data_IF_334953767211
#
_entry.id   IF_334953767211
#
_cell.length_a   1.000
_cell.length_b   1.000
_cell.length_c   1.000
_cell.angle_alpha   90.00
_cell.angle_beta   90.00
_cell.angle_gamma   90.00
#
_symmetry.space_group_name_H-M   'P 1'
#
loop_
_entity.id
_entity.type
_entity.pdbx_description
1 polymer ?
#
# COMPACT_ATOMS: atom_id res chain seq x y z
N UNK A 1 15.76 -54.82 10.38
CA UNK A 1 14.90 -54.16 9.35
C UNK A 1 14.97 -52.47 9.91
N UNK A 2 15.43 -51.94 9.74
CA UNK A 2 15.05 -50.20 10.04
C UNK A 2 13.90 -49.74 9.20
N UNK A 3 13.36 -49.12 10.38
CA UNK A 3 11.73 -48.82 9.75
C UNK A 3 12.37 -47.41 8.99
N UNK A 4 12.17 -47.24 7.31
CA UNK A 4 12.66 -46.66 6.70
C UNK A 4 12.14 -45.17 7.05
N UNK A 5 12.07 -43.88 6.61
CA UNK A 5 12.07 -42.19 7.05
C UNK A 5 10.79 -42.59 6.99
N UNK A 6 9.66 -42.59 8.14
CA UNK A 6 8.18 -42.25 8.25
C UNK A 6 7.54 -41.13 6.61
N UNK A 7 8.80 -39.99 7.15
CA UNK A 7 8.47 -38.57 6.08
C UNK A 7 8.11 -39.22 4.60
N UNK A 8 9.09 -40.27 4.31
CA UNK A 8 8.72 -41.23 3.16
C UNK A 8 7.68 -41.88 2.72
N UNK A 9 6.58 -41.64 3.30
CA UNK A 9 5.68 -43.21 2.91
C UNK A 9 5.14 -41.70 2.35
N UNK A 10 4.16 -42.15 0.98
CA UNK A 10 2.85 -41.32 0.79
C UNK A 10 1.78 -41.27 1.61
N UNK A 11 1.48 -40.37 2.03
CA UNK A 11 -0.18 -40.24 2.71
C UNK A 11 0.33 -39.85 4.18
N UNK A 12 1.67 -39.98 4.39
CA UNK A 12 1.99 -39.43 5.73
C UNK A 12 1.73 -37.70 5.76
N UNK A 13 1.88 -37.67 7.31
CA UNK A 13 1.61 -35.97 7.54
C UNK A 13 2.88 -35.61 8.41
N UNK A 14 3.20 -34.47 7.57
CA UNK A 14 4.59 -33.60 7.82
C UNK A 14 4.42 -32.39 8.01
N UNK A 15 5.17 -31.91 8.68
CA UNK A 15 4.99 -29.88 8.96
C UNK A 15 6.29 -29.68 8.61
N UNK A 16 5.79 -28.15 7.99
CA UNK A 16 7.52 -27.50 7.52
C UNK A 16 6.54 -26.27 7.78
N UNK A 17 7.85 -25.07 7.85
CA UNK A 17 7.45 -23.70 7.98
C UNK A 17 6.88 -23.12 6.33
N UNK A 18 5.89 -22.69 6.99
CA UNK A 18 4.74 -21.64 5.96
C UNK A 18 5.79 -20.82 4.88
N UNK A 19 7.07 -20.38 5.38
CA UNK A 19 7.43 -19.43 4.38
C UNK A 19 8.72 -20.26 3.21
N UNK A 20 8.69 -21.42 3.99
CA UNK A 20 9.39 -22.66 2.64
C UNK A 20 8.27 -23.03 1.47
N UNK A 21 6.72 -22.92 1.99
CA UNK A 21 5.96 -23.89 0.95
C UNK A 21 5.01 -22.32 0.24
N UNK A 22 5.05 -21.13 1.10
CA UNK A 22 4.55 -19.85 0.03
C UNK A 22 5.77 -18.84 0.66
N UNK A 23 5.75 -17.78 -0.67
CA UNK A 23 6.38 -16.69 -0.63
C UNK A 23 6.37 -15.96 0.82
N UNK A 24 7.52 -15.70 1.68
CA UNK A 24 7.53 -14.20 2.51
C UNK A 24 6.81 -13.63 2.60
N UNK A 25 6.07 -12.58 1.56
CA UNK A 25 4.99 -12.10 1.80
C UNK A 25 3.21 -12.19 1.77
N UNK A 26 3.30 -13.44 1.18
CA UNK A 26 1.84 -14.11 1.33
C UNK A 26 2.08 -15.13 3.14
N UNK A 27 3.25 -15.27 3.47
CA UNK A 27 3.06 -15.66 4.66
C UNK A 27 3.02 -13.86 5.83
N UNK A 28 4.05 -13.31 5.68
CA UNK A 28 3.21 -11.57 6.22
C UNK A 28 1.70 -11.56 5.98
N UNK A 29 1.04 -11.31 4.67
CA UNK A 29 -0.43 -11.23 4.67
C UNK A 29 -1.41 -12.28 5.71
N UNK A 30 -0.97 -13.69 5.20
CA UNK A 30 -1.56 -14.48 6.55
C UNK A 30 -1.12 -14.32 8.15
N UNK A 31 -0.07 -14.33 8.23
CA UNK A 31 0.38 -15.18 9.84
C UNK A 31 1.00 -13.67 10.11
N UNK A 32 1.40 -12.03 9.95
CA UNK A 32 1.61 -11.29 9.92
C UNK A 32 3.22 -11.13 10.94
N UNK A 33 2.77 -11.06 12.12
CA UNK A 33 4.49 -11.30 13.25
C UNK A 33 5.19 -12.94 13.01
N UNK A 34 4.35 -14.29 12.20
CA UNK A 34 4.60 -15.19 12.78
C UNK A 34 5.21 -15.72 11.34
N UNK A 35 5.43 -14.54 10.27
CA UNK A 35 6.00 -15.01 8.73
C UNK A 35 6.77 -16.12 8.77
N UNK A 36 7.91 -16.14 9.61
CA UNK A 36 8.91 -16.72 9.69
C UNK A 36 8.79 -17.92 10.41
N UNK A 37 7.51 -17.76 11.26
CA UNK A 37 8.22 -19.12 12.55
C UNK A 37 6.68 -19.92 12.41
N UNK A 38 5.87 -19.64 11.51
CA UNK A 38 4.79 -20.68 11.31
C UNK A 38 5.12 -22.10 11.05
N UNK A 39 4.33 -22.62 11.50
CA UNK A 39 4.27 -24.31 10.98
C UNK A 39 3.14 -24.60 10.66
N UNK A 40 3.25 -25.35 9.24
CA UNK A 40 1.76 -25.81 8.35
C UNK A 40 1.92 -27.07 8.38
N UNK A 41 0.48 -28.11 8.10
CA UNK A 41 0.70 -29.57 8.43
C UNK A 41 0.59 -29.73 7.06
N UNK A 42 1.16 -31.02 6.00
CA UNK A 42 0.38 -31.03 4.78
C UNK A 42 0.95 -32.80 4.82
N UNK A 43 0.19 -33.23 4.03
CA UNK A 43 0.27 -34.31 3.35
C UNK A 43 1.01 -34.87 2.35
N UNK A 44 2.02 -36.07 2.50
CA UNK A 44 2.72 -36.36 1.40
C UNK A 44 2.25 -36.84 0.25
N UNK A 45 2.60 -36.44 -0.65
CA UNK A 45 2.21 -36.88 -2.06
C UNK A 45 2.95 -37.70 -2.58
N UNK A 46 4.02 -37.50 -2.83
CA UNK A 46 5.24 -38.34 -4.40
C UNK A 46 6.98 -37.99 -3.05
N UNK A 47 7.64 -38.72 -3.31
CA UNK A 47 8.80 -38.67 -2.92
C UNK A 47 10.03 -38.99 -4.00
N UNK A 48 10.63 -37.73 -4.50
CA UNK A 48 12.01 -37.52 -5.26
C UNK A 48 13.19 -38.08 -4.61
N UNK A 49 13.85 -39.11 -4.94
CA UNK A 49 15.57 -38.87 -5.45
C UNK A 49 16.64 -38.41 -6.44
N UNK A 50 16.83 -37.57 -6.05
CA UNK A 50 18.00 -36.71 -7.66
C UNK A 50 19.18 -37.11 -6.73
N UNK A 51 20.05 -37.44 -7.69
CA UNK A 51 21.64 -37.67 -7.37
C UNK A 51 22.35 -36.68 -8.30
N UNK A 52 22.56 -35.43 -7.78
CA UNK A 52 23.91 -34.40 -7.75
C UNK A 52 25.55 -34.84 -7.97
N UNK A 53 25.95 -34.75 -9.42
CA UNK A 53 26.98 -34.92 -9.94
C UNK A 53 27.55 -33.50 -9.66
N UNK A 54 28.68 -33.36 -8.83
CA UNK A 54 30.10 -34.73 -9.09
C UNK A 54 30.10 -35.71 -7.85
N UNK A 55 29.70 -35.44 -6.32
CA UNK A 55 29.60 -36.13 -5.11
C UNK A 55 29.08 -37.53 -4.83
N UNK A 56 27.91 -37.97 -5.94
CA UNK A 56 27.01 -38.99 -6.45
C UNK A 56 26.21 -38.75 -4.90
N UNK A 57 26.01 -37.51 -4.41
CA UNK A 57 24.86 -37.66 -2.81
C UNK A 57 23.58 -37.64 -2.99
N UNK A 58 22.99 -38.61 -2.80
CA UNK A 58 21.14 -38.42 -3.06
C UNK A 58 20.89 -37.63 -2.11
N UNK A 59 20.21 -36.42 -2.74
CA UNK A 59 19.08 -35.14 -1.72
C UNK A 59 17.64 -36.26 -2.19
N UNK A 60 16.85 -36.34 -1.48
CA UNK A 60 15.55 -36.49 -0.96
C UNK A 60 14.95 -35.07 -0.80
N UNK A 61 13.83 -35.31 -1.72
CA UNK A 61 12.53 -33.87 -1.87
C UNK A 61 11.49 -34.97 -1.47
N UNK A 62 10.37 -34.16 -0.64
CA UNK A 62 8.92 -34.52 -0.41
C UNK A 62 8.22 -33.56 -1.04
N UNK A 63 7.25 -33.77 -1.65
CA UNK A 63 6.29 -33.23 -1.89
C UNK A 63 4.86 -33.51 -1.65
N UNK A 64 4.50 -32.78 -0.96
CA UNK A 64 3.14 -32.42 0.13
C UNK A 64 2.07 -31.04 -0.48
N UNK A 65 0.46 -31.62 -0.08
CA UNK A 65 -0.15 -30.93 -0.22
C UNK A 65 -0.48 -30.00 1.18
N UNK A 66 -0.15 -28.95 1.34
CA UNK A 66 0.53 -27.94 2.82
C UNK A 66 -1.03 -27.28 3.16
N UNK A 67 -1.65 -27.40 4.21
CA UNK A 67 -2.78 -26.57 4.16
C UNK A 67 -2.14 -25.35 4.71
N UNK A 68 -2.63 -24.31 4.67
CA UNK A 68 -2.10 -22.78 4.80
C UNK A 68 -3.23 -22.13 5.06
N UNK A 69 -4.17 -22.87 5.93
CA UNK A 69 -5.66 -21.96 6.59
C UNK A 69 -6.31 -21.33 5.52
N UNK A 70 -8.00 -21.14 5.81
CA UNK A 70 -8.55 -20.75 5.29
C UNK A 70 -9.03 -21.20 4.03
N UNK A 71 -9.05 -22.93 4.07
CA UNK A 71 -9.34 -23.85 3.26
C UNK A 71 -8.58 -23.71 1.84
N UNK A 72 -7.52 -22.88 2.35
CA UNK A 72 -6.87 -23.05 0.82
C UNK A 72 -5.16 -24.64 0.71
N UNK A 73 -4.99 -25.30 0.25
CA UNK A 73 -4.33 -26.11 0.52
C UNK A 73 -2.93 -26.05 -0.72
N UNK A 74 -1.82 -25.57 -0.61
CA UNK A 74 -1.04 -25.68 -1.38
C UNK A 74 0.11 -26.77 -1.73
N UNK A 75 0.20 -27.55 -2.88
CA UNK A 75 1.66 -28.10 -2.99
C UNK A 75 2.61 -27.75 -3.09
N UNK A 76 3.68 -27.88 -2.88
CA UNK A 76 5.03 -27.62 -2.58
C UNK A 76 6.33 -28.87 -2.15
N UNK A 77 7.51 -28.66 -3.06
CA UNK A 77 8.56 -29.65 -2.82
C UNK A 77 9.45 -29.12 -2.24
N UNK A 78 9.92 -29.76 -0.80
CA UNK A 78 10.75 -29.29 -0.01
C UNK A 78 12.01 -30.76 0.11
N UNK A 79 13.38 -30.01 0.35
CA UNK A 79 14.31 -30.97 0.92
C UNK A 79 13.56 -31.12 2.52
N UNK A 80 13.84 -32.91 2.23
CA UNK A 80 13.91 -33.42 3.93
C UNK A 80 14.36 -33.14 5.08
N UNK A 81 15.13 -31.99 4.92
CA UNK A 81 15.86 -31.03 6.13
C UNK A 81 15.35 -30.53 6.46
N UNK A 82 13.98 -29.81 5.58
CA UNK A 82 13.04 -29.02 6.01
C UNK A 82 11.80 -29.22 6.19
N UNK A 83 11.57 -30.51 6.16
CA UNK A 83 10.25 -31.03 6.73
C UNK A 83 10.23 -32.11 7.71
N UNK A 84 9.21 -32.27 8.99
CA UNK A 84 9.77 -32.62 10.06
C UNK A 84 8.36 -33.64 10.02
N UNK A 85 8.45 -34.60 10.98
CA UNK A 85 7.04 -35.51 10.94
C UNK A 85 5.84 -34.56 12.17
N UNK A 86 5.05 -34.81 11.19
CA UNK A 86 3.47 -34.19 12.24
C UNK A 86 3.57 -35.41 13.85
N UNK A 87 3.92 -34.56 14.74
CA UNK A 87 3.38 -35.43 16.00
C UNK A 87 2.17 -34.77 16.68
N UNK A 88 1.01 -35.51 16.82
CA UNK A 88 -0.49 -34.60 17.19
C UNK A 88 -0.10 -34.71 18.71
N UNK A 89 -0.37 -33.23 19.01
CA UNK A 89 -0.17 -32.75 20.85
C UNK A 89 -0.95 -33.44 21.32
N UNK A 90 -1.12 -34.29 22.19
CA UNK A 90 -2.27 -34.65 22.97
C UNK A 90 -2.00 -33.74 24.45
N UNK A 91 -2.65 -32.41 24.29
CA UNK A 91 -3.10 -32.03 25.94
C UNK A 91 -4.00 -31.30 25.55
N UNK A 92 -5.47 -31.67 25.57
CA UNK A 92 -6.85 -30.60 26.07
C UNK A 92 -7.06 -31.69 27.16
N UNK A 93 -7.02 -31.28 28.36
CA UNK A 93 -7.97 -31.99 29.40
C UNK A 93 -8.19 -30.76 29.95
N UNK A 94 -9.82 -30.49 30.47
CA UNK A 94 -9.76 -29.13 31.57
C UNK A 94 -10.07 -29.54 32.76
N UNK A 95 -9.31 -28.75 33.70
CA UNK A 95 -9.67 -28.46 35.31
C UNK A 95 -9.32 -27.75 36.37
N UNK A 96 -8.97 -26.65 36.52
CA UNK A 96 -9.15 -25.77 37.97
C UNK A 96 -8.33 -26.27 39.13
N UNK A 97 -8.00 -25.66 40.16
CA UNK A 97 -8.00 -24.09 40.05
C UNK A 97 -6.42 -23.39 41.17
N UNK A 98 -6.42 -21.97 40.83
CA UNK A 98 -5.42 -21.24 41.56
C UNK A 98 -4.87 -21.15 42.74
N UNK A 99 -3.64 -21.04 42.74
CA UNK A 99 -2.54 -19.94 43.87
C UNK A 99 -1.55 -19.98 43.90
N UNK A 100 -0.65 -19.27 44.56
CA UNK A 100 -0.13 -17.85 44.01
C UNK A 100 1.03 -17.68 43.49
N UNK A 101 1.71 -16.30 43.17
CA UNK A 101 2.49 -15.59 42.65
C UNK A 101 3.60 -15.32 44.05
N UNK A 102 5.11 -15.95 44.03
CA UNK A 102 5.80 -15.48 44.66
C UNK A 102 6.89 -13.78 43.89
N UNK A 103 6.93 -13.20 44.54
CA UNK A 103 7.74 -12.00 43.83
C UNK A 103 9.33 -12.28 43.28
N UNK A 104 9.80 -11.09 43.05
CA UNK A 104 10.92 -10.75 41.84
C UNK A 104 11.86 -10.90 43.30
N UNK A 105 12.97 -11.60 42.44
CA UNK A 105 14.68 -11.13 42.99
C UNK A 105 15.56 -11.19 41.70
N UNK A 106 15.73 -10.01 41.80
CA UNK A 106 17.32 -9.83 40.75
C UNK A 106 18.54 -10.44 41.68
N UNK A 107 19.34 -10.94 40.54
CA UNK A 107 20.79 -11.21 40.96
C UNK A 107 21.18 -10.93 39.62
N UNK A 108 22.37 -10.01 39.37
CA UNK A 108 23.63 -9.74 38.50
C UNK A 108 24.38 -11.16 39.05
N UNK A 109 24.67 -11.37 37.42
CA UNK A 109 26.05 -12.07 37.48
C UNK A 109 26.51 -12.15 35.79
N UNK A 110 27.61 -11.38 35.91
CA UNK A 110 28.38 -11.40 34.63
C UNK A 110 29.13 -13.09 34.31
N UNK A 111 29.53 -13.01 33.38
CA UNK A 111 30.55 -13.68 32.37
C UNK A 111 30.57 -14.10 31.50
N UNK A 112 31.57 -13.85 30.44
CA UNK A 112 32.34 -14.26 29.35
C UNK A 112 31.85 -14.57 28.21
N UNK A 113 31.84 -14.30 26.92
CA UNK A 113 32.46 -13.96 25.07
C UNK A 113 32.92 -15.41 25.11
N UNK A 114 32.17 -16.03 24.21
CA UNK A 114 33.80 -16.35 23.02
C UNK A 114 33.05 -16.33 21.38
N UNK A 115 33.98 -15.82 20.81
CA UNK A 115 33.92 -15.90 19.36
C UNK A 115 33.32 -16.72 18.63
N UNK A 116 32.49 -16.62 17.51
CA UNK A 116 32.34 -17.45 16.35
C UNK A 116 32.29 -17.03 14.74
N UNK A 117 33.41 -17.02 14.11
CA UNK A 117 33.34 -17.01 12.87
C UNK A 117 32.06 -16.76 11.94
N UNK A 118 32.93 -15.95 11.03
CA UNK A 118 32.06 -15.78 9.52
C UNK A 118 31.96 -16.73 8.53
N UNK A 119 31.02 -16.69 8.18
CA UNK A 119 30.54 -18.06 7.29
C UNK A 119 29.16 -17.45 6.16
N UNK A 120 30.12 -16.91 5.04
CA UNK A 120 29.38 -16.49 3.92
C UNK A 120 29.09 -17.24 3.40
N UNK A 121 27.39 -18.19 2.64
CA UNK A 121 26.65 -18.96 2.16
C UNK A 121 26.08 -18.15 0.82
N UNK A 122 26.66 -18.49 -0.43
CA UNK A 122 26.16 -17.40 -1.76
C UNK A 122 25.00 -18.66 -1.85
N UNK A 123 23.56 -17.79 -2.46
CA UNK A 123 22.66 -18.59 -2.37
C UNK A 123 22.34 -18.38 -4.08
N UNK A 124 22.54 -19.01 -4.77
CA UNK A 124 22.24 -18.97 -6.79
C UNK A 124 20.80 -19.25 -7.04
N UNK A 125 20.36 -18.58 -7.64
CA UNK A 125 18.69 -18.79 -8.05
C UNK A 125 18.99 -19.14 -9.52
N UNK A 126 17.50 -20.36 -9.61
CA UNK A 126 17.54 -20.63 -10.70
C UNK A 126 15.79 -20.82 -11.32
N UNK A 127 15.79 -20.11 -11.86
CA UNK A 127 14.24 -20.37 -12.19
C UNK A 127 14.30 -21.14 -13.82
N UNK A 128 12.89 -21.58 -14.16
CA UNK A 128 12.54 -21.68 -15.63
C UNK A 128 10.99 -20.77 -14.97
N UNK A 129 11.42 -19.92 -16.32
CA UNK A 129 10.26 -19.32 -17.35
C UNK A 129 9.25 -19.69 -17.62
N UNK A 130 7.85 -19.78 -17.16
CA UNK A 130 7.27 -19.53 -17.24
C UNK A 130 6.06 -18.00 -17.74
N UNK A 131 6.34 -17.95 -18.94
CA UNK A 131 5.11 -16.58 -18.83
C UNK A 131 3.63 -16.89 -19.23
N UNK A 132 2.81 -16.11 -18.50
CA UNK A 132 1.54 -15.91 -18.72
C UNK A 132 1.04 -14.93 -19.55
N UNK A 133 1.28 -14.47 -20.53
CA UNK A 133 0.46 -13.49 -20.71
C UNK A 133 -0.99 -13.50 -20.82
N UNK A 134 -1.26 -11.92 -20.49
CA UNK A 134 -2.78 -11.57 -20.57
C UNK A 134 -3.24 -10.81 -21.62
N UNK A 135 -3.75 -11.06 -22.76
CA UNK A 135 -3.70 -10.49 -23.95
C UNK A 135 -4.83 -8.75 -23.41
N UNK A 136 -4.36 -7.94 -23.88
CA UNK A 136 -4.75 -6.29 -23.99
C UNK A 136 -6.06 -6.91 -25.17
N UNK A 137 -7.21 -6.11 -24.17
CA UNK A 137 -8.79 -6.11 -25.26
C UNK A 137 -8.62 -4.84 -25.51
N UNK A 138 -8.85 -4.43 -27.13
CA UNK A 138 -8.89 -2.91 -27.74
C UNK A 138 -10.07 -1.94 -27.28
N UNK A 139 -9.66 -1.06 -26.80
CA UNK A 139 -10.69 0.17 -26.73
C UNK A 139 -11.63 0.28 -27.78
N UNK A 140 -13.16 0.18 -28.00
CA UNK A 140 -14.04 0.07 -29.36
C UNK A 140 -14.13 1.37 -29.37
N UNK A 141 -13.32 1.81 -30.49
CA UNK A 141 -13.51 3.31 -31.40
C UNK A 141 -15.36 3.60 -31.79
N UNK A 142 -15.97 4.40 -30.89
CA UNK A 142 -17.25 4.53 -31.55
C UNK A 142 -17.15 5.90 -32.76
N UNK A 143 -17.46 5.73 -33.36
CA UNK A 143 -17.53 6.70 -34.67
C UNK A 143 -19.27 7.07 -34.56
N UNK A 144 -18.86 8.57 -34.39
CA UNK A 144 -20.41 9.39 -34.61
C UNK A 144 -20.29 9.75 -36.23
N UNK A 145 -21.35 9.12 -36.66
CA UNK A 145 -21.74 9.40 -37.82
C UNK A 145 -22.85 10.68 -38.17
N UNK A 146 -22.92 11.59 -38.80
CA UNK A 146 -23.91 12.82 -39.04
C UNK A 146 -25.03 12.29 -39.91
N UNK A 147 -26.52 12.75 -39.28
CA UNK A 147 -27.47 13.52 -40.18
C UNK A 147 -28.33 12.59 -40.01
N UNK A 148 -29.18 12.59 -39.27
CA UNK A 148 -30.86 13.27 -40.11
C UNK A 148 -31.77 14.07 -39.30
N UNK A 149 -32.66 14.96 -39.50
CA UNK A 149 -33.70 15.85 -38.96
C UNK A 149 -35.06 15.44 -39.35
N UNK A 150 -35.70 15.18 -37.76
CA UNK A 150 -36.99 14.89 -38.42
C UNK A 150 -37.41 15.83 -37.40
N UNK A 151 -38.82 17.15 -38.17
CA UNK A 151 -39.51 17.80 -37.61
C UNK A 151 -40.41 17.76 -36.90
N UNK A 152 -40.77 18.24 -35.47
CA UNK A 152 -42.45 18.89 -35.06
C UNK A 152 -43.42 17.41 -35.08
N UNK A 153 -44.17 17.89 -33.63
CA UNK A 153 -44.86 19.14 -33.26
C UNK A 153 -45.13 19.60 -31.62
N UNK A 154 -45.11 20.72 -31.63
CA UNK A 154 -45.37 21.61 -30.47
C UNK A 154 -46.65 21.11 -29.93
N UNK A 155 -46.54 20.99 -28.47
CA UNK A 155 -47.88 20.48 -27.81
C UNK A 155 -47.92 21.40 -26.67
N UNK A 156 -48.94 22.52 -26.21
CA UNK A 156 -48.40 23.14 -24.81
C UNK A 156 -49.27 21.99 -23.47
N UNK A 157 -48.90 22.37 -22.25
CA UNK A 157 -49.76 22.21 -21.19
C UNK A 157 -49.92 20.67 -20.67
N UNK A 158 -49.86 21.00 -19.18
CA UNK A 158 -50.32 20.78 -18.13
C UNK A 158 -49.19 20.72 -16.81
N UNK A 159 -49.65 21.66 -16.13
CA UNK A 159 -49.11 21.70 -14.66
C UNK A 159 -50.31 20.82 -14.02
N UNK A 160 -49.64 19.26 -13.94
CA UNK A 160 -50.41 18.61 -13.30
C UNK A 160 -49.75 18.17 -11.96
N UNK A 161 -50.86 19.38 -10.82
CA UNK A 161 -49.86 18.83 -9.16
C UNK A 161 -50.69 16.76 -9.14
N UNK A 162 -49.86 15.94 -8.83
CA UNK A 162 -50.01 14.64 -8.54
C UNK A 162 -49.96 14.65 -7.33
N UNK A 163 -50.71 13.81 -6.28
CA UNK A 163 -50.83 13.97 -4.96
C UNK A 163 -49.99 12.72 -4.71
N UNK A 164 -49.56 13.08 -3.55
CA UNK A 164 -48.69 12.36 -2.18
C UNK A 164 -49.17 10.95 -2.00
N UNK A 165 -49.26 9.99 -2.43
CA UNK A 165 -49.19 8.54 -2.09
C UNK A 165 -48.16 7.88 -1.77
N UNK A 166 -47.76 7.34 -0.33
CA UNK A 166 -47.08 6.28 -0.52
C UNK A 166 -45.63 6.64 -0.10
N UNK A 167 -45.01 7.11 0.42
CA UNK A 167 -43.81 7.84 0.56
C UNK A 167 -42.91 7.04 1.82
N UNK A 168 -42.84 6.21 2.08
CA UNK A 168 -41.40 5.77 2.71
C UNK A 168 -40.62 6.09 2.60
N UNK A 169 -39.82 6.26 3.43
CA UNK A 169 -38.69 7.11 3.65
C UNK A 169 -37.31 6.52 4.15
N UNK A 170 -36.52 6.94 3.70
CA UNK A 170 -35.10 6.24 4.90
C UNK A 170 -34.28 7.59 5.64
N UNK A 171 -34.30 7.46 6.81
CA UNK A 171 -33.85 8.21 7.91
C UNK A 171 -31.78 8.44 7.39
N UNK A 172 -31.16 8.84 7.08
CA UNK A 172 -29.42 9.07 7.20
C UNK A 172 -29.24 10.21 7.21
N UNK A 173 -28.40 10.45 8.42
CA UNK A 173 -27.67 11.91 9.33
C UNK A 173 -28.71 12.73 8.77
N UNK A 174 -29.99 12.53 9.43
CA UNK A 174 -30.87 13.80 9.87
C UNK A 174 -31.36 14.43 9.01
N UNK A 175 -31.51 13.72 7.24
CA UNK A 175 -32.04 13.83 5.92
C UNK A 175 -32.94 12.64 5.97
N UNK A 176 -34.07 13.10 5.36
CA UNK A 176 -35.15 12.01 4.81
C UNK A 176 -34.73 11.86 3.53
N UNK A 177 -34.69 11.07 3.51
CA UNK A 177 -34.57 10.25 1.85
C UNK A 177 -35.58 9.53 1.45
N UNK A 178 -36.41 9.86 0.26
CA UNK A 178 -37.76 9.31 -0.47
C UNK A 178 -37.87 8.65 -1.67
N UNK A 179 -38.34 7.54 -2.26
CA UNK A 179 -38.04 6.59 -2.98
C UNK A 179 -38.58 7.60 -4.66
N UNK A 180 -37.52 8.21 -5.02
CA UNK A 180 -38.41 8.81 -6.54
C UNK A 180 -37.77 8.23 -7.60
N UNK A 181 -38.71 7.08 -7.71
CA UNK A 181 -38.55 6.72 -9.39
C UNK A 181 -38.40 7.61 -10.54
N UNK A 182 -39.27 8.70 -10.61
CA UNK A 182 -39.19 9.98 -11.55
C UNK A 182 -38.47 10.35 -11.41
N UNK A 183 -37.51 11.00 -10.30
CA UNK A 183 -36.25 12.02 -10.35
C UNK A 183 -35.43 11.38 -10.86
N UNK A 184 -34.92 9.77 -10.62
CA UNK A 184 -33.85 8.82 -10.95
C UNK A 184 -34.04 9.30 -12.49
N UNK A 185 -35.12 9.20 -13.76
CA UNK A 185 -34.86 9.03 -14.85
C UNK A 185 -35.56 10.31 -15.88
N UNK A 186 -35.25 11.63 -14.86
CA UNK A 186 -35.16 13.28 -15.35
C UNK A 186 -33.85 13.34 -15.47
N UNK A 187 -33.61 13.84 -16.31
CA UNK A 187 -32.46 14.79 -16.28
C UNK A 187 -32.17 14.97 -15.63
N UNK A 188 -31.29 15.42 -14.87
CA UNK A 188 -31.79 16.35 -12.92
C UNK A 188 -30.84 17.70 -13.53
N UNK A 189 -30.19 17.99 -14.22
CA UNK A 189 -29.49 18.78 -14.78
C UNK A 189 -30.30 20.00 -15.99
N UNK A 190 -30.71 19.21 -16.90
CA UNK A 190 -31.25 19.90 -18.17
C UNK A 190 -30.18 19.79 -19.06
N UNK A 191 -30.23 21.16 -19.85
CA UNK A 191 -29.04 20.94 -21.41
C UNK A 191 -27.96 21.90 -20.53
N UNK A 192 -26.93 21.12 -20.26
CA UNK A 192 -25.66 22.09 -20.03
C UNK A 192 -24.57 21.89 -21.02
N UNK A 193 -24.03 23.45 -20.98
CA UNK A 193 -23.37 24.28 -21.54
C UNK A 193 -22.03 23.17 -21.64
N UNK A 194 -21.85 22.86 -22.70
CA UNK A 194 -20.25 22.18 -22.60
C UNK A 194 -19.13 23.31 -22.74
N UNK A 195 -18.39 22.52 -21.60
CA UNK A 195 -17.37 23.76 -21.21
C UNK A 195 -16.17 22.55 -21.01
N UNK A 196 -14.50 23.31 -21.70
CA UNK A 196 -13.47 22.33 -20.99
C UNK A 196 -12.99 22.78 -19.79
N UNK A 197 -12.38 22.02 -18.76
CA UNK A 197 -11.39 22.42 -17.90
C UNK A 197 -10.58 23.30 -18.24
N UNK A 198 -10.16 23.92 -17.17
CA UNK A 198 -8.68 24.71 -16.97
C UNK A 198 -7.87 24.83 -15.58
N UNK A 199 -6.81 25.57 -15.69
CA UNK A 199 -6.10 25.70 -14.99
C UNK A 199 -5.43 27.26 -14.88
N UNK A 200 -6.26 28.31 -13.71
CA UNK A 200 -5.40 29.33 -13.87
C UNK A 200 -3.53 29.36 -13.82
N UNK A 201 -3.33 30.30 -14.16
CA UNK A 201 -2.13 30.84 -13.48
C UNK A 201 -1.70 31.69 -12.98
N UNK A 202 -0.86 32.08 -12.04
CA UNK A 202 -0.26 33.23 -11.00
C UNK A 202 -1.04 34.61 -11.70
N UNK A 203 -0.45 34.40 -13.23
CA UNK A 203 -0.32 35.99 -14.04
C UNK A 203 -1.89 35.83 -14.56
N UNK A 204 -2.78 35.03 -14.12
CA UNK A 204 -4.49 35.35 -14.91
C UNK A 204 -4.64 34.05 -16.02
N UNK A 205 -3.77 33.73 -16.95
CA UNK A 205 -3.97 32.81 -18.25
C UNK A 205 -4.56 31.48 -17.61
N UNK A 206 -5.46 31.11 -18.69
CA UNK A 206 -6.47 29.70 -18.15
C UNK A 206 -5.68 28.62 -19.32
N UNK A 207 -5.32 28.11 -18.40
CA UNK A 207 -4.32 27.10 -19.38
C UNK A 207 -5.36 25.60 -19.37
N UNK A 208 -5.75 25.42 -20.42
CA UNK A 208 -7.08 23.98 -20.79
C UNK A 208 -6.14 23.07 -21.95
N UNK A 209 -6.96 22.29 -22.49
CA UNK A 209 -6.58 21.35 -23.74
C UNK A 209 -6.00 21.97 -24.69
N UNK A 210 -4.42 22.33 -25.18
CA UNK A 210 -4.10 22.32 -26.55
C UNK A 210 -3.37 23.96 -25.99
N UNK A 211 -3.24 24.60 -25.25
CA UNK A 211 -3.26 25.74 -24.12
C UNK A 211 -1.59 26.03 -24.76
N UNK A 212 -0.72 24.65 -23.75
CA UNK A 212 0.65 25.02 -24.31
C UNK A 212 1.20 23.43 -25.25
N UNK A 213 0.77 23.71 -26.34
CA UNK A 213 1.58 22.49 -27.37
C UNK A 213 3.26 23.26 -27.67
N UNK A 214 3.72 24.50 -27.52
CA UNK A 214 4.90 24.69 -27.14
C UNK A 214 5.18 24.62 -25.90
N UNK A 215 5.24 24.23 -25.23
CA UNK A 215 6.24 23.75 -24.26
C UNK A 215 6.50 24.10 -23.40
N UNK A 216 5.75 25.81 -22.86
CA UNK A 216 6.27 27.03 -22.22
C UNK A 216 6.56 26.68 -20.69
N UNK A 217 5.39 25.89 -19.95
CA UNK A 217 5.55 25.39 -18.85
C UNK A 217 6.22 23.81 -18.87
N UNK A 218 6.96 24.40 -17.72
CA UNK A 218 7.75 22.96 -17.74
C UNK A 218 7.07 22.14 -17.03
N UNK A 219 7.10 20.40 -16.17
CA UNK A 219 6.67 19.75 -15.52
C UNK A 219 6.79 20.04 -13.98
N UNK A 220 7.72 20.95 -13.83
CA UNK A 220 7.85 20.81 -12.38
C UNK A 220 6.52 22.47 -11.64
N UNK A 221 6.83 23.28 -12.97
CA UNK A 221 5.38 24.38 -12.85
C UNK A 221 4.27 23.83 -13.03
N UNK A 222 3.98 22.75 -13.51
CA UNK A 222 3.00 22.19 -13.56
C UNK A 222 1.95 21.84 -12.33
N UNK A 223 3.22 21.00 -11.79
CA UNK A 223 3.21 20.36 -10.49
C UNK A 223 2.82 21.38 -9.04
N UNK A 224 3.63 22.61 -9.49
CA UNK A 224 3.34 24.19 -8.61
C UNK A 224 1.86 24.63 -8.93
N UNK A 225 1.50 24.25 -10.11
CA UNK A 225 0.05 24.81 -10.01
C UNK A 225 -0.58 24.51 -9.46
N UNK A 226 -0.52 22.87 -9.20
CA UNK A 226 -1.61 22.07 -8.52
C UNK A 226 -1.31 21.43 -7.34
N UNK A 227 -0.10 21.98 -6.78
CA UNK A 227 0.65 21.98 -5.53
C UNK A 227 0.21 23.09 -4.89
N UNK A 228 0.03 23.38 -3.50
CA UNK A 228 0.06 24.99 -2.95
C UNK A 228 0.94 25.32 -2.97
N UNK A 229 1.67 26.68 -2.78
CA UNK A 229 2.73 26.73 -2.51
C UNK A 229 3.09 27.03 -0.85
N UNK A 230 1.77 27.73 -0.23
CA UNK A 230 1.34 28.52 1.16
C UNK A 230 1.56 26.52 1.48
N UNK A 231 1.12 25.49 1.14
CA UNK A 231 1.24 24.03 1.96
C UNK A 231 2.93 24.24 1.85
N UNK A 232 3.88 24.21 1.09
CA UNK A 232 5.44 24.20 0.69
C UNK A 232 5.82 24.79 1.45
N UNK A 233 5.60 25.99 1.67
CA UNK A 233 6.56 27.21 3.02
C UNK A 233 6.08 26.86 4.60
N UNK A 234 4.70 25.70 4.95
CA UNK A 234 4.44 25.53 5.97
C UNK A 234 5.23 23.72 6.20
N UNK A 235 5.08 23.31 5.18
CA UNK A 235 5.94 21.70 5.07
C UNK A 235 7.24 21.98 5.90
N UNK A 236 7.76 23.25 4.94
CA UNK A 236 9.26 23.19 4.91
C UNK A 236 9.38 23.78 6.74
N UNK A 237 9.13 24.66 6.83
CA UNK A 237 9.17 25.39 8.42
C UNK A 237 8.44 24.08 10.03
N UNK A 238 7.24 23.51 9.59
CA UNK A 238 7.14 22.31 10.48
C UNK A 238 8.14 21.59 10.80
N UNK A 239 8.64 21.13 9.60
CA UNK A 239 9.39 20.07 9.03
C UNK A 239 10.94 20.34 9.96
N UNK A 240 11.39 21.88 9.95
CA UNK A 240 12.95 22.54 9.92
C UNK A 240 12.69 22.30 12.00
N UNK A 241 11.48 22.91 12.34
CA UNK A 241 11.48 22.42 13.80
C UNK A 241 11.76 21.10 14.59
N UNK A 242 11.28 19.94 13.72
CA UNK A 242 11.53 18.82 13.85
C UNK A 242 13.04 18.50 13.61
N UNK A 243 13.44 18.78 12.78
CA UNK A 243 15.20 18.71 12.65
C UNK A 243 15.96 19.29 13.57
N UNK A 244 15.88 20.61 13.82
CA UNK A 244 16.42 21.36 14.83
C UNK A 244 16.61 20.26 16.24
N UNK A 245 14.85 19.94 16.46
CA UNK A 245 14.90 19.34 18.07
C UNK A 245 15.80 17.99 17.91
N UNK A 246 16.21 17.25 16.63
CA UNK A 246 16.83 16.23 16.77
C UNK A 246 18.57 16.49 16.29
N UNK A 247 18.81 18.07 16.36
CA UNK A 247 19.95 18.44 16.00
C UNK A 247 20.79 17.80 14.24
N UNK A 248 19.40 18.07 13.50
CA UNK A 248 19.55 17.63 12.31
C UNK A 248 19.80 19.46 11.46
N UNK A 249 20.15 19.33 10.22
CA UNK A 249 20.16 20.12 9.72
C UNK A 249 19.38 20.52 8.83
N UNK A 250 18.66 21.88 8.94
CA UNK A 250 17.22 22.26 8.21
C UNK A 250 16.94 22.53 7.07
N UNK A 251 15.82 21.52 6.38
CA UNK A 251 15.71 21.59 4.95
C UNK A 251 15.15 23.07 4.29
N UNK A 252 15.38 23.41 2.90
CA UNK A 252 15.14 24.10 2.36
C UNK A 252 13.76 23.83 1.37
N UNK A 253 12.98 24.82 0.86
CA UNK A 253 11.81 24.18 -0.22
C UNK A 253 12.46 24.02 -1.51
N UNK A 254 13.77 24.30 -2.00
CA UNK A 254 14.15 23.20 -3.00
C UNK A 254 14.28 21.89 -2.70
N UNK A 255 15.13 21.36 -1.87
CA UNK A 255 15.05 20.16 -0.84
C UNK A 255 14.02 19.61 -0.69
N UNK A 256 13.12 20.06 -0.52
CA UNK A 256 11.19 19.76 -0.14
C UNK A 256 10.82 18.72 -1.38
N UNK A 257 11.21 19.77 -2.34
CA UNK A 257 10.63 19.48 -4.19
C UNK A 257 11.67 18.30 -4.36
N UNK A 258 12.92 18.63 -3.83
CA UNK A 258 13.84 17.49 -4.32
C UNK A 258 13.22 15.89 -3.81
N UNK A 259 12.71 16.30 -2.55
CA UNK A 259 12.00 14.99 -1.63
C UNK A 259 10.87 14.54 -2.41
N UNK A 260 10.04 15.36 -2.56
CA UNK A 260 8.78 15.01 -3.59
C UNK A 260 9.17 14.27 -4.98
N UNK A 261 9.90 14.72 -5.60
CA UNK A 261 10.95 14.19 -7.03
C UNK A 261 11.73 12.89 -6.80
N UNK A 262 12.42 12.72 -5.74
CA UNK A 262 12.52 11.17 -5.22
C UNK A 262 11.19 10.40 -5.38
N UNK A 263 9.99 10.78 -4.47
CA UNK A 263 8.80 10.30 -3.80
C UNK A 263 8.27 9.56 -5.10
N UNK A 264 7.80 10.51 -6.27
CA UNK A 264 7.82 10.65 -7.82
C UNK A 264 8.44 8.82 -8.52
N UNK A 265 9.65 9.79 -8.12
CA UNK A 265 10.79 8.86 -9.49
C UNK A 265 10.62 7.18 -8.72
N UNK A 266 10.36 6.75 -7.40
CA UNK A 266 10.54 5.55 -6.59
C UNK A 266 9.27 5.26 -7.22
N UNK A 267 8.14 5.47 -7.63
CA UNK A 267 7.01 4.89 -8.61
C UNK A 267 6.93 4.14 -9.41
N UNK A 268 8.34 4.18 -10.31
CA UNK A 268 8.91 3.73 -11.58
C UNK A 268 9.46 2.40 -10.78
N UNK A 269 9.77 2.62 -9.99
CA UNK A 269 10.65 1.09 -9.44
C UNK A 269 10.52 -0.05 -8.40
N UNK A 270 10.17 -1.26 -8.87
CA UNK A 270 9.49 -2.54 -7.98
C UNK A 270 10.90 -2.44 -7.04
N UNK A 271 10.60 -2.73 -5.41
CA UNK A 271 11.66 -3.01 -4.52
C UNK A 271 11.12 -3.70 -3.44
N UNK A 272 11.73 -4.00 -2.60
CA UNK A 272 11.37 -4.69 -1.29
C UNK A 272 11.63 -3.80 -0.29
N UNK A 273 12.64 -3.20 -0.45
CA UNK A 273 13.53 -1.96 0.93
C UNK A 273 13.43 -0.72 0.47
N UNK A 274 13.12 0.25 1.00
CA UNK A 274 13.71 1.87 0.12
C UNK A 274 14.87 1.89 0.23
N UNK A 275 15.27 1.04 0.85
CA UNK A 275 17.33 1.34 1.17
C UNK A 275 17.64 1.23 -0.54
N UNK A 276 16.97 0.26 -1.45
CA UNK A 276 17.50 -0.56 -2.33
C UNK A 276 17.85 0.46 -3.76
N UNK A 277 16.60 1.41 -3.71
CA UNK A 277 16.70 2.43 -3.63
C UNK A 277 17.89 3.45 -4.58
N UNK A 278 18.85 3.58 -3.20
CA UNK A 278 20.00 3.93 -3.43
C UNK A 278 21.37 3.28 -3.80
N UNK A 279 21.01 1.84 -4.21
CA UNK A 279 21.83 0.77 -4.84
C UNK A 279 22.71 1.50 -6.26
N UNK A 280 23.73 1.11 -6.39
CA UNK A 280 24.57 1.43 -7.59
C UNK A 280 25.03 0.22 -8.38
N UNK A 281 24.39 -0.86 -7.61
CA UNK A 281 24.43 -2.22 -8.45
C UNK A 281 23.34 -2.42 -9.27
N UNK A 282 23.43 -2.68 -10.44
CA UNK A 282 22.11 -3.01 -10.85
C UNK A 282 21.82 -4.34 -10.74
N UNK A 283 20.42 -4.49 -10.75
CA UNK A 283 20.04 -5.66 -10.51
C UNK A 283 19.97 -6.98 -11.36
N UNK A 284 19.95 -6.80 -12.87
CA UNK A 284 20.55 -7.63 -14.12
C UNK A 284 21.41 -6.66 -14.81
N UNK A 285 22.01 -7.47 -16.08
CA UNK A 285 22.20 -6.68 -17.20
C UNK A 285 21.67 -5.64 -18.20
N UNK A 286 20.27 -6.06 -18.08
CA UNK A 286 19.25 -5.31 -18.46
C UNK A 286 18.29 -3.83 -18.15
N UNK A 287 18.51 -4.09 -16.34
CA UNK A 287 17.82 -2.90 -15.65
C UNK A 287 19.06 -2.22 -15.00
N UNK A 288 19.41 -1.05 -15.28
CA UNK A 288 20.10 0.16 -14.63
C UNK A 288 19.86 0.23 -13.06
N UNK A 289 21.12 0.67 -12.36
CA UNK A 289 21.15 0.54 -10.98
C UNK A 289 20.02 1.79 -10.49
N UNK A 290 18.91 1.61 -9.64
CA UNK A 290 18.29 3.03 -9.65
C UNK A 290 18.96 4.36 -8.92
N UNK A 291 20.13 4.06 -8.11
CA UNK A 291 20.96 5.07 -8.24
C UNK A 291 20.69 6.55 -7.51
N UNK A 292 20.02 6.09 -6.44
CA UNK A 292 19.19 7.50 -6.52
C UNK A 292 19.71 8.86 -5.81
N UNK A 293 21.17 8.47 -5.05
CA UNK A 293 21.97 9.24 -4.92
C UNK A 293 22.51 10.61 -6.02
N UNK A 294 22.26 10.13 -6.87
CA UNK A 294 22.40 11.20 -8.05
C UNK A 294 21.47 12.15 -8.69
N UNK A 295 20.17 12.26 -7.56
CA UNK A 295 19.48 13.07 -7.60
C UNK A 295 19.95 14.45 -6.60
N UNK A 296 21.14 14.16 -5.84
CA UNK A 296 21.74 14.98 -4.90
C UNK A 296 20.95 14.63 -3.84
N UNK A 297 20.40 13.77 -3.06
CA UNK A 297 19.84 13.63 -2.24
C UNK A 297 21.00 12.05 -1.23
N UNK A 298 20.93 12.11 -0.67
CA UNK A 298 22.03 10.86 0.29
C UNK A 298 20.62 10.33 0.60
N UNK A 299 21.03 8.83 1.12
CA UNK A 299 19.97 8.03 1.79
C UNK A 299 19.56 8.37 2.54
N UNK A 300 20.84 8.75 3.86
CA UNK A 300 20.38 9.07 5.38
C UNK A 300 19.69 11.06 5.32
N UNK A 301 20.00 11.24 4.54
CA UNK A 301 19.51 12.54 4.19
C UNK A 301 17.49 12.47 4.21
N UNK A 302 17.45 11.26 3.00
CA UNK A 302 16.14 10.81 2.82
C UNK A 302 15.31 10.64 3.85
N UNK A 303 16.34 9.40 4.99
CA UNK A 303 15.72 8.61 5.93
C UNK A 303 14.71 9.43 7.10
N UNK A 304 16.33 10.53 6.64
CA UNK A 304 15.84 11.73 8.09
C UNK A 304 14.60 12.78 7.93
N UNK A 305 14.81 13.14 6.71
CA UNK A 305 13.42 14.01 6.14
C UNK A 305 12.16 12.68 6.28
N UNK A 306 12.11 11.45 5.94
CA UNK A 306 11.03 10.68 6.03
C UNK A 306 10.71 10.95 7.43
N UNK A 307 11.16 10.87 8.21
CA UNK A 307 10.44 10.38 9.91
C UNK A 307 9.86 11.69 10.09
N UNK A 308 11.02 12.79 9.75
CA UNK A 308 10.69 14.19 10.72
C UNK A 308 9.64 14.86 9.63
N UNK A 309 8.96 14.89 8.21
CA UNK A 309 8.16 15.54 7.49
C UNK A 309 6.93 15.92 8.67
N UNK A 310 6.42 16.93 8.42
CA UNK A 310 4.98 17.71 9.17
C UNK A 310 4.02 17.89 7.87
N UNK A 311 2.88 17.82 7.94
CA UNK A 311 2.09 18.08 6.65
C UNK A 311 0.67 19.20 7.60
N UNK A 312 0.96 19.46 8.87
CA UNK A 312 -0.02 20.18 9.51
C UNK A 312 0.43 20.57 10.91
N UNK A 313 0.20 21.76 11.20
CA UNK A 313 0.18 22.20 13.07
C UNK A 313 -0.51 20.89 13.76
N UNK A 314 0.26 20.04 14.74
CA UNK A 314 -1.20 19.92 15.09
C UNK A 314 -0.38 20.04 17.37
N UNK A 315 -1.13 20.42 18.16
CA UNK A 315 -0.84 20.80 19.17
C UNK A 315 0.26 19.45 19.85
N UNK A 316 1.53 19.78 20.57
CA UNK A 316 1.78 18.60 21.59
C UNK A 316 0.95 17.66 22.26
N UNK A 317 0.15 18.31 22.88
CA UNK A 317 -0.84 17.49 23.94
C UNK A 317 -1.98 18.03 23.37
N UNK A 318 -3.19 16.88 23.30
CA UNK A 318 -4.81 16.70 22.70
C UNK A 318 -5.27 17.88 23.87
N UNK A 319 -5.83 18.21 23.40
CA UNK A 319 -6.68 19.54 24.50
C UNK A 319 -8.10 18.87 24.72
N UNK A 320 -8.54 18.99 26.11
CA UNK A 320 -9.22 18.45 26.90
C UNK A 320 -10.57 18.92 26.22
N UNK A 321 -11.48 17.69 26.45
CA UNK A 321 -12.66 17.72 25.69
C UNK A 321 -12.79 17.38 24.19
N UNK A 322 -10.99 17.40 23.45
CA UNK A 322 -11.16 16.59 22.33
C UNK A 322 -11.28 15.28 22.12
N UNK A 323 -12.01 14.93 21.23
CA UNK A 323 -11.98 13.39 20.55
C UNK A 323 -10.42 13.08 20.42
N UNK A 324 -9.86 11.53 20.46
CA UNK A 324 -8.55 11.10 20.25
C UNK A 324 -8.70 11.11 18.13
N UNK A 325 -9.81 10.89 17.80
CA UNK A 325 -9.81 10.93 16.96
C UNK A 325 -9.62 12.32 15.44
N UNK A 326 -10.30 13.05 16.79
CA UNK A 326 -10.51 14.45 15.50
C UNK A 326 -8.58 14.95 15.99
N UNK A 327 -8.26 14.63 17.16
CA UNK A 327 -6.92 15.49 17.48
C UNK A 327 -6.25 14.47 16.32
N UNK A 328 -6.13 13.51 16.23
CA UNK A 328 -5.21 12.60 14.84
C UNK A 328 -5.09 12.98 13.84
N UNK A 329 -6.38 13.56 13.60
CA UNK A 329 -6.82 14.21 11.90
C UNK A 329 -5.86 15.65 11.93
N UNK A 330 -5.72 16.00 12.76
CA UNK A 330 -5.05 17.57 12.92
C UNK A 330 -3.91 17.22 12.42
N UNK A 331 -2.77 16.31 12.97
CA UNK A 331 -1.88 15.58 11.73
C UNK A 331 -1.97 16.08 9.83
N UNK A 332 -2.79 15.84 9.68
CA UNK A 332 -3.50 16.51 8.03
C UNK A 332 -4.24 16.97 7.83
N UNK A 333 -5.06 17.83 8.62
CA UNK A 333 -6.24 18.58 8.70
C UNK A 333 -5.81 20.05 7.52
N UNK A 334 -4.94 20.75 8.29
CA UNK A 334 -4.18 21.97 7.77
C UNK A 334 -3.81 21.75 6.07
N UNK A 335 -3.28 20.39 5.59
CA UNK A 335 -2.86 20.10 4.23
C UNK A 335 -4.25 19.94 3.70
N UNK A 336 -5.02 19.30 4.07
CA UNK A 336 -5.76 18.78 3.56
C UNK A 336 -7.18 20.20 2.86
N UNK A 337 -6.86 21.25 4.12
CA UNK A 337 -7.33 22.34 4.18
C UNK A 337 -6.97 23.23 2.48
N UNK A 338 -5.25 23.24 3.07
CA UNK A 338 -5.01 24.34 2.20
C UNK A 338 -4.94 23.76 0.67
N UNK A 339 -4.57 22.38 0.03
CA UNK A 339 -4.79 21.89 -0.93
C UNK A 339 -5.97 22.05 -1.17
N UNK A 340 -7.26 22.03 -0.48
CA UNK A 340 -8.40 21.87 -1.48
C UNK A 340 -8.84 23.58 -1.60
N UNK A 341 -8.20 24.31 -1.06
CA UNK A 341 -8.70 26.05 -0.99
C UNK A 341 -7.63 26.62 -2.48
N UNK A 342 -6.46 25.63 -2.52
CA UNK A 342 -5.86 25.96 -3.66
C UNK A 342 -6.18 25.50 -5.02
N UNK A 343 -6.85 24.26 -4.48
CA UNK A 343 -7.69 23.73 -6.08
C UNK A 343 -8.56 24.39 -6.11
N UNK A 344 -9.75 24.61 -5.39
CA UNK A 344 -10.79 25.25 -5.86
C UNK A 344 -10.71 26.90 -6.40
N UNK A 345 -9.85 27.47 -6.06
CA UNK A 345 -9.53 28.84 -6.77
C UNK A 345 -8.74 28.82 -7.94
N UNK A 346 -7.82 27.71 -8.34
CA UNK A 346 -6.81 27.19 -9.41
C UNK A 346 -7.37 26.32 -10.42
N UNK A 347 -8.21 25.65 -10.00
CA UNK A 347 -8.39 24.27 -11.04
C UNK A 347 -10.26 24.33 -11.25
N UNK A 348 -10.28 24.64 -13.14
CA UNK A 348 -11.79 25.14 -13.31
C UNK A 348 -12.63 23.66 -13.72
N UNK A 349 -12.93 22.96 -13.19
CA UNK A 349 -13.71 21.67 -14.08
C UNK A 349 -14.36 22.25 -15.01
N UNK A 350 -14.56 20.97 -15.93
CA UNK A 350 -15.45 20.91 -17.25
C UNK A 350 -16.86 20.51 -16.41
N UNK A 351 -17.76 20.96 -18.12
CA UNK A 351 -19.07 20.34 -17.55
C UNK A 351 -19.57 19.02 -16.99
N UNK A 352 -18.30 18.70 -17.09
CA UNK A 352 -18.67 16.86 -16.65
C UNK A 352 -17.63 16.72 -15.55
N UNK A 353 -18.56 16.06 -13.94
CA UNK A 353 -17.56 15.52 -13.00
C UNK A 353 -18.14 14.08 -12.63
N UNK A 354 -17.22 13.39 -12.22
CA UNK A 354 -17.42 12.43 -11.78
C UNK A 354 -17.52 12.30 -10.13
N UNK A 355 -18.04 11.85 -9.50
CA UNK A 355 -17.63 11.51 -7.85
C UNK A 355 -17.84 10.11 -7.79
N UNK A 356 -16.41 9.82 -7.08
CA UNK A 356 -16.45 8.39 -6.76
C UNK A 356 -15.34 8.38 -5.54
N UNK A 357 -15.04 7.28 -5.10
CA UNK A 357 -14.46 6.97 -3.38
C UNK A 357 -13.18 6.39 -3.98
N UNK A 358 -12.05 6.75 -3.45
CA UNK A 358 -10.83 6.54 -3.24
C UNK A 358 -10.34 6.18 -2.04
N UNK A 359 -9.57 4.74 -2.48
CA UNK A 359 -9.34 4.10 -0.86
C UNK A 359 -8.10 3.71 -0.90
N UNK A 360 -6.79 4.50 0.29
CA UNK A 360 -5.69 4.35 0.64
C UNK A 360 -5.41 3.56 1.58
N UNK A 361 -5.17 2.32 1.25
CA UNK A 361 -4.60 1.38 2.19
C UNK A 361 -3.68 1.71 3.26
N UNK A 362 -3.94 1.40 4.92
CA UNK A 362 -3.01 1.72 5.68
C UNK A 362 -3.30 0.78 6.61
N UNK A 363 -2.21 0.22 6.90
CA UNK A 363 -2.22 -1.05 7.78
C UNK A 363 -0.92 -0.82 8.91
N UNK A 364 -1.18 0.80 8.99
CA UNK A 364 0.11 0.82 10.85
C UNK A 364 -1.02 1.29 11.85
N UNK A 365 -1.02 1.29 13.12
CA UNK A 365 -1.94 2.08 13.50
C UNK A 365 -2.04 3.33 13.60
N UNK A 366 -3.37 3.21 12.72
CA UNK A 366 -4.09 4.76 13.03
C UNK A 366 -3.64 5.78 14.37
N UNK A 367 -2.58 7.02 13.78
CA UNK A 367 -2.53 7.75 14.84
C UNK A 367 -1.79 7.05 16.69
N UNK A 368 -0.93 6.27 16.37
CA UNK A 368 -0.17 5.82 17.10
C UNK A 368 0.90 7.05 17.70
N UNK A 369 0.27 7.80 18.86
CA UNK A 369 1.92 8.51 19.02
C UNK A 369 2.70 7.72 19.90
N UNK A 370 3.97 7.48 19.68
CA UNK A 370 4.68 6.51 20.48
C UNK A 370 6.07 7.14 19.94
N UNK A 371 6.34 8.37 21.12
CA UNK A 371 8.04 8.09 21.17
C UNK A 371 8.31 7.20 22.23
N UNK A 372 9.18 6.44 21.79
CA UNK A 372 10.32 5.26 22.24
C UNK A 372 10.63 4.73 21.72
N UNK A 373 11.93 4.18 20.75
CA UNK A 373 12.91 3.21 20.70
C UNK A 373 12.88 3.16 19.14
N UNK A 374 13.52 2.78 18.57
CA UNK A 374 14.57 2.37 17.04
C UNK A 374 15.22 2.90 16.76
#
# INVERSE_FOLDING_TARGET
MSEGDSRRKIGAQVTAKACHVVHLSECARRYGALRTTKVVVGTVVEVNNTRKAPNNRVSTFITADFDIGGGSVKRSTLNIRSVKLFKPDQSTVPSSPAAPIPAVDNADTDLAVPEQEEGEAVLQETSPDEELEFPAQPMMEIGIAAGEQVAGPTAQVAMQVWGVEDASFVMAHETKWYADKQATLIDINGSVQSKQFGINTPIGDLLGPDSDIDGKYSRLQYFLLMFPPDQLSAMCQLTNVQLVQQNKHCMSTGELLRFFGILILATKFEFSSRSQLWSTTAPSKYIPAPAFGKTGMSRQRFDDLWRNIRWSNQCPERPEGMSSHTFRWQLVDDFVERYNNHRANTFKPSHLICVDESMSRWYGQGGGGGGGNG
#
